data_IF_009184376192
#
_entry.id   IF_009184376192
#
_cell.length_a   1.000
_cell.length_b   1.000
_cell.length_c   1.000
_cell.angle_alpha   90.00
_cell.angle_beta   90.00
_cell.angle_gamma   90.00
#
_symmetry.space_group_name_H-M   'P 1'
#
loop_
_entity.id
_entity.type
_entity.pdbx_description
1 polymer ?
#
# COMPACT_ATOMS: atom_id res chain seq x y z
N UNK A 1 -41.27 -12.82 -11.09
CA UNK A 1 -42.26 -11.72 -10.65
C UNK A 1 -41.73 -11.99 -8.87
N UNK A 2 -41.67 -10.75 -8.77
CA UNK A 2 -41.47 -10.49 -6.99
C UNK A 2 -40.52 -11.04 -6.25
N UNK A 3 -39.38 -10.46 -5.98
CA UNK A 3 -38.17 -9.47 -5.16
C UNK A 3 -39.27 -9.04 -3.47
N UNK A 4 -38.80 -9.26 -2.39
CA UNK A 4 -38.43 -9.31 -0.84
C UNK A 4 -38.80 -9.75 -0.42
N UNK A 5 -38.89 -9.97 0.81
CA UNK A 5 -38.21 -9.36 1.81
C UNK A 5 -37.50 -10.24 3.00
N UNK A 6 -36.85 -9.56 4.13
CA UNK A 6 -37.09 -9.69 5.12
C UNK A 6 -35.31 -10.65 5.42
N UNK A 7 -34.20 -9.80 5.69
CA UNK A 7 -33.20 -10.81 6.53
C UNK A 7 -32.89 -9.22 7.51
N UNK A 8 -33.63 -8.59 8.46
CA UNK A 8 -32.86 -7.55 9.33
C UNK A 8 -33.45 -8.16 10.92
N UNK A 9 -32.52 -8.38 11.14
CA UNK A 9 -32.31 -9.11 12.86
C UNK A 9 -31.11 -8.05 13.61
N UNK A 10 -32.60 -7.49 14.57
CA UNK A 10 -32.45 -7.57 15.91
C UNK A 10 -31.16 -7.87 16.80
N UNK A 11 -30.41 -7.31 16.28
CA UNK A 11 -28.96 -7.33 17.01
C UNK A 11 -28.29 -5.83 16.97
N UNK A 12 -28.93 -4.96 17.57
CA UNK A 12 -28.51 -3.37 17.61
C UNK A 12 -26.85 -3.09 17.92
N UNK A 13 -26.34 -3.22 17.19
CA UNK A 13 -24.96 -2.85 16.57
C UNK A 13 -25.03 -2.53 15.53
N UNK A 14 -25.64 -1.44 14.87
CA UNK A 14 -25.04 -0.74 13.98
C UNK A 14 -23.31 -0.91 14.03
N UNK A 15 -22.41 -1.87 13.65
CA UNK A 15 -21.39 -1.67 13.31
C UNK A 15 -21.53 -0.48 11.95
N UNK A 16 -20.94 0.67 12.42
CA UNK A 16 -20.29 1.52 11.64
C UNK A 16 -18.99 0.76 11.13
N UNK A 17 -18.92 -0.27 10.48
CA UNK A 17 -17.29 -0.21 10.16
C UNK A 17 -16.84 0.94 9.61
N UNK A 18 -16.30 1.92 10.89
CA UNK A 18 -15.67 2.99 10.88
C UNK A 18 -13.96 2.45 10.25
N UNK A 19 -14.42 2.41 9.19
CA UNK A 19 -13.16 2.43 8.15
C UNK A 19 -12.66 3.96 8.61
N UNK A 20 -11.64 4.18 8.90
CA UNK A 20 -11.40 5.30 9.59
C UNK A 20 -10.49 5.70 8.09
N UNK A 21 -11.59 6.46 7.62
CA UNK A 21 -11.44 7.61 6.12
C UNK A 21 -10.14 8.89 6.59
N UNK A 22 -9.11 8.73 6.62
CA UNK A 22 -7.69 9.82 6.86
C UNK A 22 -6.64 8.99 6.56
N UNK A 23 -5.82 8.38 6.23
CA UNK A 23 -4.86 8.00 6.56
C UNK A 23 -4.02 7.24 5.37
N UNK A 24 -4.22 7.49 4.10
CA UNK A 24 -3.79 6.21 2.94
C UNK A 24 -2.49 5.24 3.17
N UNK A 25 -3.18 3.66 3.76
CA UNK A 25 -1.49 2.80 4.06
C UNK A 25 -1.52 1.82 2.47
N UNK A 26 -0.51 2.21 1.80
CA UNK A 26 -0.19 1.27 0.80
C UNK A 26 0.81 0.20 0.89
N UNK A 27 0.71 -0.88 1.33
CA UNK A 27 1.76 -2.04 1.49
C UNK A 27 1.99 -2.47 -0.13
N UNK A 28 3.35 -2.29 -0.35
CA UNK A 28 4.08 -2.48 -1.86
C UNK A 28 5.31 -3.82 -1.59
N UNK A 29 5.23 -4.82 -2.50
CA UNK A 29 6.25 -5.74 -2.51
C UNK A 29 6.16 -6.20 -4.00
N UNK A 30 7.43 -6.11 -4.53
CA UNK A 30 7.94 -6.36 -5.93
C UNK A 30 9.43 -7.20 -6.10
N UNK A 31 9.58 -7.68 -6.98
CA UNK A 31 10.89 -8.25 -7.45
C UNK A 31 11.81 -6.87 -7.97
N UNK A 32 12.65 -6.61 -7.52
CA UNK A 32 13.53 -5.62 -8.67
C UNK A 32 15.18 -5.84 -8.63
N UNK A 33 15.84 -5.30 -9.52
CA UNK A 33 17.24 -5.62 -10.20
C UNK A 33 17.99 -4.92 -8.91
N UNK A 34 19.31 -5.29 -8.52
CA UNK A 34 20.35 -4.22 -7.86
C UNK A 34 20.29 -2.76 -8.07
N UNK A 35 20.11 -2.45 -9.07
CA UNK A 35 19.93 -0.83 -9.32
C UNK A 35 18.89 -0.34 -8.93
N UNK A 36 17.56 -0.84 -8.91
CA UNK A 36 16.44 -0.57 -8.22
C UNK A 36 16.48 -0.59 -6.62
N UNK A 37 17.00 -1.49 -6.35
CA UNK A 37 17.40 -2.14 -4.57
C UNK A 37 17.78 -0.71 -4.18
N UNK A 38 18.90 -0.13 -4.68
CA UNK A 38 19.70 1.08 -4.08
C UNK A 38 18.93 2.31 -4.18
N UNK A 39 18.14 2.38 -5.46
CA UNK A 39 17.29 3.76 -5.57
C UNK A 39 15.81 3.62 -4.80
N UNK A 40 15.80 2.76 -4.34
CA UNK A 40 14.49 2.17 -2.90
C UNK A 40 14.68 2.30 -1.83
N UNK A 41 16.22 1.99 -1.85
CA UNK A 41 17.40 1.68 -0.12
C UNK A 41 17.13 3.60 -0.11
N UNK A 42 17.48 4.60 -1.06
CA UNK A 42 17.33 5.56 -0.84
C UNK A 42 16.06 6.53 -0.50
N UNK A 43 15.11 6.08 -1.14
CA UNK A 43 13.58 6.84 -0.96
C UNK A 43 13.26 6.44 0.37
N UNK A 44 14.02 4.98 0.92
CA UNK A 44 12.80 4.51 2.30
C UNK A 44 13.80 5.63 3.26
N UNK A 45 14.92 6.57 2.86
CA UNK A 45 15.52 7.14 4.14
C UNK A 45 15.12 8.73 3.85
N UNK A 46 14.45 8.76 3.22
CA UNK A 46 13.80 10.37 3.27
C UNK A 46 12.93 10.46 4.12
N UNK A 47 12.64 11.41 4.65
CA UNK A 47 11.51 12.01 5.51
C UNK A 47 10.18 12.06 5.33
N UNK A 48 10.22 11.82 3.68
CA UNK A 48 8.50 12.01 2.91
C UNK A 48 8.76 11.76 1.38
N UNK A 49 8.32 11.05 0.81
CA UNK A 49 8.48 11.00 -0.55
C UNK A 49 7.29 11.55 -1.60
N UNK A 50 6.52 12.32 -2.26
CA UNK A 50 5.45 12.13 -3.57
C UNK A 50 5.22 11.37 -4.13
N UNK A 51 4.18 10.69 -3.74
CA UNK A 51 3.37 9.75 -4.79
C UNK A 51 2.19 10.14 -5.16
N UNK A 52 2.26 9.85 -6.25
CA UNK A 52 0.80 9.67 -7.25
C UNK A 52 0.10 8.36 -7.04
N UNK A 53 -0.96 8.13 -6.62
CA UNK A 53 -1.71 6.83 -6.53
C UNK A 53 -2.97 6.73 -6.88
N UNK A 54 -3.15 5.93 -7.89
CA UNK A 54 -4.81 5.97 -8.13
C UNK A 54 -6.08 5.38 -6.70
N UNK A 55 -6.55 6.40 -6.85
CA UNK A 55 -7.45 6.16 -5.18
C UNK A 55 -8.86 5.70 -5.73
N UNK A 56 -9.19 4.20 -5.39
CA UNK A 56 -10.03 3.43 -5.88
C UNK A 56 -11.75 4.05 -5.23
N UNK A 57 -11.53 4.47 -4.09
CA UNK A 57 -13.08 4.87 -3.67
C UNK A 57 -12.99 6.57 -4.44
N UNK A 58 -12.50 7.07 -4.58
CA UNK A 58 -12.75 8.52 -5.44
C UNK A 58 -12.45 8.42 -7.15
N UNK A 59 -12.25 7.37 -7.54
CA UNK A 59 -11.92 7.05 -9.17
C UNK A 59 -10.43 8.32 -9.47
N UNK A 60 -10.20 9.14 -8.65
CA UNK A 60 -8.85 9.41 -8.65
C UNK A 60 -7.58 9.26 -8.94
N UNK A 61 -6.22 10.07 -9.80
CA UNK A 61 -5.08 10.23 -9.58
C UNK A 61 -4.75 11.03 -8.20
N UNK A 62 -4.62 10.53 -6.72
CA UNK A 62 -4.31 11.69 -6.07
C UNK A 62 -2.26 11.82 -5.81
N UNK A 63 -1.96 12.33 -5.65
CA UNK A 63 -0.50 13.07 -5.49
C UNK A 63 -0.56 13.76 -3.89
N UNK A 64 0.27 12.57 -3.04
CA UNK A 64 0.27 12.79 -1.55
C UNK A 64 1.67 12.79 -1.38
N UNK A 65 1.96 13.68 -0.25
CA UNK A 65 3.65 13.59 0.48
C UNK A 65 2.99 12.22 1.52
N UNK A 66 3.75 11.29 1.10
CA UNK A 66 3.96 9.69 2.25
C UNK A 66 5.38 9.67 2.65
N UNK A 67 5.21 8.77 4.02
CA UNK A 67 6.45 8.25 4.78
C UNK A 67 6.65 6.59 4.06
N UNK A 68 7.80 6.49 4.15
CA UNK A 68 7.96 4.59 3.97
C UNK A 68 8.37 3.82 5.25
N UNK A 69 7.56 3.26 5.32
CA UNK A 69 7.67 2.32 6.91
C UNK A 69 7.84 0.97 6.71
N UNK A 70 8.57 -0.11 7.41
CA UNK A 70 8.32 -1.31 7.28
C UNK A 70 9.53 -1.67 6.27
N UNK A 71 10.82 -1.17 5.31
CA UNK A 71 11.41 -1.65 4.59
C UNK A 71 12.22 -2.75 4.90
N UNK A 72 11.89 -3.40 3.76
CA UNK A 72 12.43 -4.84 3.82
C UNK A 72 13.15 -5.25 2.29
N UNK A 73 14.31 -5.58 2.62
CA UNK A 73 14.90 -6.42 1.42
C UNK A 73 15.40 -7.73 1.51
N UNK A 74 15.09 -8.56 0.71
CA UNK A 74 15.27 -10.13 0.69
C UNK A 74 16.38 -10.49 -0.50
N UNK A 75 17.40 -11.19 -0.87
CA UNK A 75 17.75 -11.72 -2.20
C UNK A 75 16.96 -12.92 -2.55
N UNK A 76 16.23 -12.69 -3.73
CA UNK A 76 15.41 -14.00 -4.54
C UNK A 76 16.19 -14.91 -4.91
N UNK A 77 17.25 -14.42 -5.99
CA UNK A 77 18.12 -15.03 -6.81
C UNK A 77 19.46 -14.50 -7.05
N UNK A 78 20.28 -15.04 -6.54
CA UNK A 78 22.19 -14.37 -7.33
C UNK A 78 21.92 -14.79 -8.68
N UNK A 79 22.51 -13.92 -9.40
CA UNK A 79 22.98 -13.96 -11.01
C UNK A 79 24.00 -12.99 -10.87
N UNK A 80 24.46 -13.43 -12.59
CA UNK A 80 25.65 -12.58 -12.54
C UNK A 80 25.91 -10.78 -12.46
N UNK A 81 24.23 -10.16 -12.64
CA UNK A 81 24.42 -8.99 -11.91
C UNK A 81 23.69 -8.46 -11.09
N UNK A 82 24.34 -9.10 -9.88
CA UNK A 82 24.25 -8.64 -8.49
C UNK A 82 22.68 -8.91 -7.97
N UNK A 83 22.15 -10.57 -8.55
CA UNK A 83 21.20 -10.90 -8.05
C UNK A 83 19.34 -10.49 -8.39
N UNK A 84 18.56 -11.11 -8.48
CA UNK A 84 16.84 -10.52 -8.32
C UNK A 84 16.73 -10.41 -7.16
N UNK A 85 15.92 -9.18 -6.35
CA UNK A 85 15.86 -8.69 -4.88
C UNK A 85 14.25 -8.77 -4.78
N UNK A 86 13.57 -9.23 -3.88
CA UNK A 86 12.55 -8.66 -3.20
C UNK A 86 12.39 -7.36 -2.38
N UNK A 87 11.48 -6.90 -2.50
CA UNK A 87 12.19 -5.48 -1.68
C UNK A 87 10.28 -5.17 -1.37
N UNK A 88 9.75 -4.71 0.02
CA UNK A 88 8.55 -4.47 0.71
C UNK A 88 8.92 -3.73 1.28
N UNK A 89 7.95 -2.74 1.58
CA UNK A 89 7.26 -1.51 2.13
C UNK A 89 6.00 -1.33 2.49
N UNK A 90 5.84 -0.07 3.42
CA UNK A 90 4.76 0.61 3.34
C UNK A 90 4.64 1.73 3.33
N UNK A 91 3.90 2.32 2.21
CA UNK A 91 3.74 4.05 2.00
C UNK A 91 2.28 4.24 3.24
N UNK A 92 2.90 5.69 3.82
CA UNK A 92 1.77 6.09 4.78
C UNK A 92 1.30 7.50 4.48
N UNK A 93 0.38 7.95 4.40
CA UNK A 93 0.01 9.40 4.41
C UNK A 93 0.24 9.85 5.83
N UNK A 94 0.51 11.46 5.73
CA UNK A 94 0.75 11.62 7.50
C UNK A 94 -0.36 12.16 7.73
#
# INVERSE_FOLDING_TARGET
>A
MEADSGGETEAGTTQRDVVRHGVAQIPVSFSVTAKWLKKLAGYAKLDKISVQYFDVETSELKLSEMYVTGYKAKLKKDTSYKGLWTVSFTLKEM
#
